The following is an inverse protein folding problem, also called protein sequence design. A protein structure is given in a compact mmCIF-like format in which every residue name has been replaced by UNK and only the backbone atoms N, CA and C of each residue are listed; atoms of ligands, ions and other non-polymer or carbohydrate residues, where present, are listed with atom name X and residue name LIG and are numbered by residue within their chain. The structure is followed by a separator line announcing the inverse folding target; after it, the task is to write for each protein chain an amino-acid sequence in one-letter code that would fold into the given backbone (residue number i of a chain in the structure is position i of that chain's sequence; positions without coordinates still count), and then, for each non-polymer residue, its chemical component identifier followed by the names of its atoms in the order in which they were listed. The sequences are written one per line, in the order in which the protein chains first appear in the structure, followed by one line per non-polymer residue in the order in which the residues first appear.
data_IF_350211129418
#
_entry.id   IF_350211129418
#
_cell.length_a   1.000
_cell.length_b   1.000
_cell.length_c   1.000
_cell.angle_alpha   90.00
_cell.angle_beta   90.00
_cell.angle_gamma   90.00
#
_symmetry.space_group_name_H-M   'P 1'
#
loop_
_entity.id
_entity.type
_entity.pdbx_description
1 polymer ?
#
# COMPACT_ATOMS: atom_id res chain seq x y z
N UNK A 1 15.44 -2.42 -5.52
CA UNK A 1 15.00 -2.06 -4.74
C UNK A 1 15.43 -1.67 -3.67
N UNK A 2 15.45 -0.58 -3.96
CA UNK A 2 15.80 0.47 -2.01
C UNK A 2 14.98 0.23 -1.64
N UNK A 3 14.62 -0.06 0.20
CA UNK A 3 13.15 -0.56 0.78
C UNK A 3 13.39 0.46 2.01
N UNK A 4 12.68 1.80 2.28
CA UNK A 4 12.43 2.25 3.66
C UNK A 4 11.24 1.76 4.75
N UNK A 5 12.28 1.48 5.50
CA UNK A 5 11.06 0.44 6.82
C UNK A 5 10.71 1.90 7.64
N UNK A 6 9.34 2.00 7.56
CA UNK A 6 8.42 3.14 8.60
C UNK A 6 8.30 3.00 9.76
N UNK A 7 8.73 1.64 10.72
CA UNK A 7 8.64 1.70 11.54
C UNK A 7 7.29 0.85 12.23
N UNK A 8 7.33 1.15 13.33
CA UNK A 8 5.72 0.59 13.70
C UNK A 8 4.70 1.29 14.34
N UNK A 9 3.67 1.27 14.13
CA UNK A 9 2.43 1.75 14.71
C UNK A 9 2.40 3.46 14.48
N UNK A 10 2.64 3.95 13.15
CA UNK A 10 2.26 4.91 12.10
C UNK A 10 1.10 5.28 11.77
N UNK A 11 0.96 6.71 12.28
CA UNK A 11 -0.39 7.20 11.67
C UNK A 11 -0.53 7.13 10.03
N UNK A 12 -1.84 7.02 9.80
CA UNK A 12 -1.77 7.51 8.55
C UNK A 12 -1.14 8.57 7.73
N UNK A 13 -1.13 9.49 8.55
CA UNK A 13 -0.57 10.85 8.22
C UNK A 13 0.76 10.68 7.60
N UNK A 14 1.43 9.91 8.89
CA UNK A 14 3.00 9.85 9.06
C UNK A 14 3.20 8.73 7.59
N UNK A 15 2.58 7.84 7.77
CA UNK A 15 2.91 6.98 6.31
C UNK A 15 2.53 8.06 5.06
N UNK A 16 1.95 9.14 4.96
CA UNK A 16 1.51 9.70 3.39
C UNK A 16 3.09 10.65 3.01
N UNK A 17 3.17 11.04 4.54
CA UNK A 17 4.33 11.88 4.63
C UNK A 17 5.39 11.42 4.64
N UNK A 18 6.16 10.14 4.53
CA UNK A 18 6.61 9.10 4.73
C UNK A 18 6.71 9.32 2.49
N UNK A 19 6.11 8.99 2.36
CA UNK A 19 6.00 8.09 1.07
C UNK A 19 5.97 9.64 0.34
N UNK A 20 5.59 10.49 0.38
CA UNK A 20 5.69 12.25 -0.38
C UNK A 20 7.08 12.59 -0.69
N UNK A 21 8.11 12.03 1.05
CA UNK A 21 8.91 13.31 1.15
C UNK A 21 10.31 12.22 0.35
N UNK A 22 9.75 10.63 0.65
CA UNK A 22 10.69 9.98 0.18
C UNK A 22 10.78 9.57 -1.66
N UNK A 23 9.49 9.99 -2.07
CA UNK A 23 9.32 10.12 -3.56
C UNK A 23 9.75 8.42 -4.02
N UNK A 24 8.70 7.44 -2.95
CA UNK A 24 8.90 6.18 -3.61
C UNK A 24 7.61 5.54 -4.90
N UNK A 25 8.08 4.73 -5.56
CA UNK A 25 7.49 4.72 -6.76
C UNK A 25 6.67 3.42 -6.05
N UNK A 26 6.73 2.42 -4.72
CA UNK A 26 5.46 2.10 -4.41
C UNK A 26 5.62 2.01 -2.98
N UNK A 27 4.36 1.77 -2.66
CA UNK A 27 4.17 2.17 -0.57
C UNK A 27 3.15 0.36 -0.79
N UNK A 28 4.19 -0.53 0.79
CA UNK A 28 3.66 -1.37 0.60
C UNK A 28 2.51 -1.52 2.42
N UNK A 29 1.36 -1.61 2.39
CA UNK A 29 1.29 -1.60 3.76
C UNK A 29 0.49 -2.61 4.43
N UNK A 30 1.35 -3.21 5.23
CA UNK A 30 0.98 -4.41 6.05
C UNK A 30 -0.11 -4.32 7.44
N UNK A 31 -0.91 -5.20 7.34
CA UNK A 31 -2.44 -4.81 8.66
C UNK A 31 -2.52 -6.29 8.63
N UNK A 32 -2.81 -6.38 10.18
CA UNK A 32 -3.02 -7.47 11.10
C UNK A 32 -4.08 -7.52 11.74
N UNK A 33 -4.61 -6.22 12.06
CA UNK A 33 -5.27 -5.71 13.06
C UNK A 33 -6.77 -5.91 12.54
N UNK A 34 -7.23 -6.04 11.28
CA UNK A 34 -8.32 -6.24 10.59
C UNK A 34 -9.11 -4.55 10.26
N UNK A 35 -8.19 -3.70 10.49
CA UNK A 35 -7.92 -2.05 10.07
C UNK A 35 -7.93 -1.67 8.94
N UNK A 36 -8.08 -2.12 8.10
CA UNK A 36 -7.82 -2.25 6.57
C UNK A 36 -9.27 -1.43 5.84
N UNK A 37 -9.77 -1.22 6.35
CA UNK A 37 -11.06 -0.71 5.91
C UNK A 37 -11.18 0.78 6.61
N UNK A 38 -10.69 0.96 7.46
CA UNK A 38 -10.11 2.48 8.39
C UNK A 38 -8.82 3.10 7.84
N UNK A 39 -7.93 2.31 7.89
CA UNK A 39 -6.25 2.73 7.95
C UNK A 39 -6.37 3.25 5.87
N UNK A 40 -6.34 2.12 5.33
CA UNK A 40 -6.13 2.30 4.01
C UNK A 40 -6.54 3.44 2.95
N UNK A 41 -8.03 3.45 3.10
CA UNK A 41 -9.14 4.77 2.60
C UNK A 41 -8.25 5.83 3.21
N UNK A 42 -7.73 6.08 4.48
CA UNK A 42 -7.04 7.81 4.80
C UNK A 42 -5.82 7.56 3.99
N UNK A 43 -5.31 6.87 3.94
CA UNK A 43 -3.66 6.71 3.21
C UNK A 43 -4.37 7.26 2.24
N UNK A 44 -4.46 6.54 1.11
CA UNK A 44 -5.18 7.28 -0.30
C UNK A 44 -5.80 8.37 -0.50
N UNK A 45 -6.51 8.85 0.37
CA UNK A 45 -6.99 10.37 0.64
C UNK A 45 -5.92 11.23 0.77
N UNK A 46 -4.98 10.82 1.82
CA UNK A 46 -4.29 11.56 2.15
C UNK A 46 -3.30 11.44 0.76
N UNK A 47 -2.71 10.29 -0.46
CA UNK A 47 -2.13 10.46 -0.79
C UNK A 47 -2.24 11.62 -2.24
N UNK A 48 -3.89 11.08 -2.45
CA UNK A 48 -4.39 11.57 -3.46
C UNK A 48 -4.26 13.95 -3.20
N UNK A 49 -4.21 13.71 -1.58
CA UNK A 49 -4.10 15.62 -1.41
C UNK A 49 -2.76 15.81 -0.94
N UNK A 50 -1.80 15.23 -1.79
CA UNK A 50 -0.53 15.56 -2.08
C UNK A 50 -0.53 15.28 -3.34
N UNK A 51 -0.98 15.04 -4.25
CA UNK A 51 -0.98 14.62 -5.81
C UNK A 51 0.08 13.43 -6.00
N UNK A 52 0.14 12.92 -4.85
CA UNK A 52 1.16 11.33 -5.35
C UNK A 52 0.79 10.33 -5.19
N UNK A 53 -0.88 9.87 -5.08
CA UNK A 53 -1.47 8.35 -5.37
C UNK A 53 -1.18 8.43 -6.92
N UNK A 54 -1.36 9.02 -7.89
CA UNK A 54 -1.28 8.47 -9.14
C UNK A 54 0.13 8.25 -9.68
N UNK A 55 0.89 8.78 -8.78
CA UNK A 55 2.73 8.49 -8.98
C UNK A 55 3.22 6.92 -8.00
N UNK A 56 2.13 6.47 -7.30
CA UNK A 56 2.33 5.71 -6.26
C UNK A 56 2.41 4.37 -6.57
N UNK A 57 2.52 3.09 -6.74
CA UNK A 57 1.71 2.03 -6.61
C UNK A 57 1.34 1.56 -4.96
N UNK A 58 0.18 1.25 -4.77
CA UNK A 58 -0.19 0.74 -3.28
C UNK A 58 -0.75 -0.74 -3.54
N UNK A 59 0.22 -1.17 -2.99
CA UNK A 59 0.19 -2.58 -2.28
C UNK A 59 -0.32 -2.91 -0.77
N UNK A 60 -1.57 -4.20 -0.33
CA UNK A 60 -1.98 -4.36 0.85
C UNK A 60 -1.09 -5.56 1.28
N UNK A 61 -0.81 -6.15 2.32
CA UNK A 61 -0.91 -7.72 3.06
C UNK A 61 -1.13 -7.72 4.34
N UNK A 62 -1.48 -8.88 4.38
CA UNK A 62 -1.73 -9.18 5.40
C UNK A 62 -3.45 -10.27 5.63
N UNK A 63 -4.23 -10.20 6.29
CA UNK A 63 -5.32 -10.91 6.94
C UNK A 63 -6.51 -9.97 6.34
N UNK A 64 -6.89 -9.58 5.31
CA UNK A 64 -7.87 -9.09 4.85
C UNK A 64 -8.80 -10.00 4.46
N UNK A 65 -10.20 -9.92 4.91
CA UNK A 65 -11.58 -10.99 4.30
C UNK A 65 -11.70 -10.76 2.57
N UNK A 66 -12.30 -11.75 2.67
CA UNK A 66 -12.53 -11.37 1.15
C UNK A 66 -13.74 -10.84 0.38
N UNK A 67 -14.49 -10.57 1.29
CA UNK A 67 -15.39 -9.31 1.06
C UNK A 67 -15.23 -7.83 0.99
N UNK A 68 -14.02 -7.73 1.77
CA UNK A 68 -13.12 -5.90 2.24
C UNK A 68 -12.56 -5.76 1.10
N UNK A 69 -12.01 -6.80 0.32
CA UNK A 69 -10.75 -6.32 -1.21
C UNK A 69 -11.73 -6.03 -2.07
N UNK A 70 -13.21 -6.11 -2.80
CA UNK A 70 -13.05 -5.43 -3.94
C UNK A 70 -13.49 -3.99 -3.25
N UNK A 71 -14.03 -3.43 -1.93
CA UNK A 71 -13.90 -2.00 -1.78
C UNK A 71 -12.23 -1.43 -1.49
N UNK A 72 -11.30 -2.20 -1.34
CA UNK A 72 -9.77 -1.64 -1.21
C UNK A 72 -9.16 -1.75 -2.86
N UNK A 73 -10.02 -2.71 -3.64
CA UNK A 73 -9.39 -2.49 -5.17
C UNK A 73 -10.09 -0.73 -5.90
N UNK A 74 -11.57 -1.03 -5.48
CA UNK A 74 -11.84 0.64 -5.93
C UNK A 74 -11.31 1.62 -5.48
N UNK A 75 -11.00 1.67 -4.42
CA UNK A 75 -9.70 2.69 -3.79
C UNK A 75 -8.19 2.60 -4.05
N UNK A 76 -8.01 1.91 -5.16
CA UNK A 76 -6.83 1.83 -6.41
C UNK A 76 -5.67 1.20 -5.47
N UNK A 77 -6.10 0.37 -3.95
CA UNK A 77 -5.38 -0.95 -4.22
C UNK A 77 -4.68 -1.51 -5.28
N UNK A 78 -3.47 -1.86 -6.03
CA UNK A 78 -3.52 -2.51 -6.84
C UNK A 78 -3.37 -3.96 -6.42
N UNK A 79 -2.70 -4.82 -5.57
CA UNK A 79 -2.90 -5.87 -5.22
C UNK A 79 -2.88 -6.13 -3.48
N UNK A 80 -3.69 -7.38 -3.04
CA UNK A 80 -4.00 -7.63 -1.93
C UNK A 80 -2.69 -9.50 -1.61
N UNK A 81 -2.12 -9.04 -0.76
CA UNK A 81 -1.34 -9.71 -0.40
C UNK A 81 -1.70 -10.79 0.74
N UNK A 82 -2.74 -11.87 0.58
CA UNK A 82 -2.73 -12.52 1.75
C UNK A 82 -2.73 -13.43 2.36
N UNK A 83 -2.79 -14.53 3.60
CA UNK A 83 -1.55 -15.37 4.24
C UNK A 83 -1.37 -16.48 3.21
N UNK A 84 -0.22 -16.63 3.12
CA UNK A 84 0.26 -18.06 2.20
C UNK A 84 0.53 -17.11 0.98
N UNK A 85 0.44 -15.80 0.79
CA UNK A 85 1.15 -15.33 -0.90
C UNK A 85 3.08 -15.47 -0.65
N UNK A 86 3.54 -15.42 -1.67
CA UNK A 86 4.70 -16.24 -2.27
C UNK A 86 5.52 -15.05 -1.97
N UNK A 87 6.93 -14.49 -1.76
CA UNK A 87 7.60 -13.66 -2.24
C UNK A 87 7.77 -13.35 -3.69
N UNK A 88 7.98 -14.53 -4.05
CA UNK A 88 8.43 -14.51 -5.47
C UNK A 88 7.09 -13.60 -6.21
N UNK A 89 5.59 -14.17 -6.00
CA UNK A 89 4.36 -13.31 -6.33
C UNK A 89 4.92 -12.06 -6.28
N UNK A 90 5.14 -11.79 -4.88
CA UNK A 90 4.74 -9.89 -4.46
C UNK A 90 5.95 -9.49 -5.38
N UNK A 91 7.36 -9.88 -5.54
CA UNK A 91 8.40 -9.45 -6.16
C UNK A 91 8.17 -8.95 -7.50
N UNK A 92 7.20 -9.86 -8.21
CA UNK A 92 6.85 -9.98 -9.89
C UNK A 92 6.08 -9.45 -9.90
N UNK A 93 5.09 -9.45 -9.25
CA UNK A 93 4.17 -7.69 -9.04
C UNK A 93 4.43 -6.56 -9.18
N UNK A 94 5.46 -6.18 -8.32
CA UNK A 94 6.09 -5.27 -7.97
C UNK A 94 6.74 -4.95 -9.24
N UNK A 95 7.81 -5.51 -9.59
CA UNK A 95 8.34 -5.61 -10.81
C UNK A 95 7.47 -4.70 -12.19
N UNK A 96 6.45 -5.52 -12.32
CA UNK A 96 5.58 -5.10 -13.29
C UNK A 96 4.69 -3.91 -13.06
N UNK A 97 4.14 -3.82 -12.33
CA UNK A 97 3.24 -2.74 -11.88
C UNK A 97 3.75 -1.27 -11.88
N UNK A 98 5.31 -1.66 -11.21
CA UNK A 98 5.52 0.07 -10.53
C UNK A 98 6.32 0.79 -11.80
N UNK A 99 5.73 2.05 -11.18
CA UNK A 99 6.74 2.94 -12.59
C UNK A 99 7.52 2.81 -12.49
N UNK A 100 8.11 2.94 -13.99
CA UNK A 100 9.79 3.36 -14.30
C UNK A 100 9.44 4.37 -14.51
N UNK A 101 10.70 4.74 -13.45
CA UNK A 101 11.50 6.56 -13.68
C UNK A 101 12.86 6.12 -13.80
#
# INVERSE_FOLDING_TARGET
FEVIYSGLHKSPDEIVQATVQEDVDALGISILSGAHDTLVPKIIDGLEAYDAFEDTLVIVGGIIPEEDREELYELGVAEIFGPGASMQETIEFVRKNAPER
#
